data_IF_756676771578
#
_entry.id   IF_756676771578
#
_cell.length_a   1.000
_cell.length_b   1.000
_cell.length_c   1.000
_cell.angle_alpha   90.00
_cell.angle_beta   90.00
_cell.angle_gamma   90.00
#
_symmetry.space_group_name_H-M   'P 1'
#
loop_
_entity.id
_entity.type
_entity.pdbx_description
1 polymer ?
#
# COMPACT_ATOMS: atom_id res chain seq x y z
N UNK A 1 16.18 12.87 -60.22
CA UNK A 1 16.85 11.82 -59.85
C UNK A 1 17.21 12.43 -58.31
N UNK A 2 17.91 13.32 -57.72
CA UNK A 2 18.85 14.24 -56.81
C UNK A 2 17.09 14.67 -55.85
N UNK A 3 16.74 15.10 -56.53
CA UNK A 3 15.63 15.43 -55.40
C UNK A 3 14.55 14.75 -54.72
N UNK A 4 14.12 13.58 -55.77
CA UNK A 4 13.25 12.35 -55.40
C UNK A 4 13.96 11.60 -54.45
N UNK A 5 15.99 11.35 -54.35
CA UNK A 5 15.71 10.82 -53.63
C UNK A 5 16.55 11.37 -52.11
N UNK A 6 16.43 12.88 -51.98
CA UNK A 6 16.58 13.63 -50.76
C UNK A 6 15.03 13.49 -50.70
N UNK A 7 14.19 13.29 -50.78
CA UNK A 7 12.84 13.55 -50.52
C UNK A 7 12.41 12.07 -49.43
N UNK A 8 12.85 11.33 -50.53
CA UNK A 8 12.84 9.84 -50.23
C UNK A 8 13.73 9.35 -48.75
N UNK A 9 14.71 9.74 -49.14
CA UNK A 9 15.63 9.59 -47.57
C UNK A 9 15.34 10.64 -46.23
N UNK A 10 13.94 11.96 -46.40
CA UNK A 10 13.70 12.85 -45.79
C UNK A 10 12.17 11.46 -44.98
N UNK A 11 11.75 11.39 -46.36
CA UNK A 11 10.59 10.20 -45.82
C UNK A 11 10.96 9.10 -44.65
N UNK A 12 11.62 8.41 -44.94
CA UNK A 12 12.52 7.52 -44.46
C UNK A 12 13.35 7.22 -43.10
N UNK A 13 13.86 9.02 -42.97
CA UNK A 13 14.36 9.16 -41.19
C UNK A 13 13.21 9.92 -40.65
N UNK A 14 11.96 10.55 -41.30
CA UNK A 14 10.29 10.82 -40.44
C UNK A 14 9.83 9.63 -40.02
N UNK A 15 10.04 8.63 -40.93
CA UNK A 15 9.22 6.94 -40.66
C UNK A 15 9.70 6.23 -39.53
N UNK A 16 11.90 6.80 -39.31
CA UNK A 16 12.41 6.00 -38.40
C UNK A 16 11.54 6.59 -37.37
N UNK A 17 11.60 7.99 -36.94
CA UNK A 17 12.00 8.92 -36.22
C UNK A 17 10.50 8.30 -35.34
N UNK A 18 8.99 8.77 -36.39
CA UNK A 18 7.90 8.60 -35.96
C UNK A 18 7.54 7.23 -35.20
N UNK A 19 8.22 6.16 -35.42
CA UNK A 19 8.15 4.48 -35.26
C UNK A 19 9.10 4.40 -33.88
N UNK A 20 10.30 4.79 -33.59
CA UNK A 20 11.01 5.31 -33.01
C UNK A 20 10.18 5.89 -31.59
N UNK A 21 9.76 7.23 -31.73
CA UNK A 21 8.99 8.07 -30.50
C UNK A 21 7.34 7.12 -30.06
N UNK A 22 6.90 6.56 -31.10
CA UNK A 22 5.88 6.03 -30.80
C UNK A 22 6.14 4.77 -29.94
N UNK A 23 7.45 3.91 -30.71
CA UNK A 23 7.86 3.11 -29.67
C UNK A 23 7.93 3.25 -28.28
N UNK A 24 8.84 4.61 -28.00
CA UNK A 24 9.54 5.22 -26.75
C UNK A 24 8.16 5.12 -25.74
N UNK A 25 7.42 6.13 -26.28
CA UNK A 25 6.36 6.61 -25.49
C UNK A 25 4.91 5.39 -25.33
N UNK A 26 4.85 3.99 -26.19
CA UNK A 26 4.00 2.79 -25.59
C UNK A 26 4.80 2.49 -24.64
N UNK A 27 6.19 2.19 -24.77
CA UNK A 27 7.16 1.06 -23.52
C UNK A 27 7.16 1.80 -22.47
N UNK A 28 7.40 3.28 -22.66
CA UNK A 28 7.21 4.39 -21.50
C UNK A 28 6.33 4.71 -20.63
N UNK A 29 4.98 4.54 -21.45
CA UNK A 29 3.83 5.02 -20.61
C UNK A 29 3.12 3.47 -20.09
N UNK A 30 3.17 2.62 -21.13
CA UNK A 30 2.27 1.20 -21.25
C UNK A 30 3.44 -0.11 -20.81
N UNK A 31 3.93 -0.96 -21.72
CA UNK A 31 4.77 -2.05 -21.50
C UNK A 31 5.25 -2.07 -20.30
N UNK A 32 6.09 -0.80 -20.01
CA UNK A 32 7.08 -1.15 -18.83
C UNK A 32 5.71 -1.39 -17.18
N UNK A 33 4.72 -1.06 -17.42
CA UNK A 33 4.00 -1.35 -16.38
C UNK A 33 3.23 -2.89 -16.05
N UNK A 34 2.97 -3.29 -17.11
CA UNK A 34 2.27 -4.34 -17.72
C UNK A 34 2.93 -5.74 -16.53
N UNK A 35 1.56 -6.53 -15.68
CA UNK A 35 2.54 -8.05 -14.90
C UNK A 35 2.98 -8.24 -15.99
N UNK A 36 4.29 -9.21 -15.69
CA UNK A 36 4.78 -10.61 -16.22
C UNK A 36 4.54 -11.61 -15.94
N UNK A 37 3.97 -12.62 -17.08
CA UNK A 37 3.45 -13.92 -16.62
C UNK A 37 4.66 -14.97 -16.17
N UNK A 38 4.44 -15.38 -15.34
CA UNK A 38 5.58 -16.45 -14.99
C UNK A 38 5.50 -17.42 -15.81
N UNK A 39 6.70 -17.82 -16.46
CA UNK A 39 6.84 -19.32 -17.36
C UNK A 39 7.69 -19.73 -16.95
N UNK A 40 8.27 -19.61 -15.55
CA UNK A 40 9.40 -20.18 -15.05
C UNK A 40 9.10 -20.75 -13.05
N UNK A 41 9.66 -21.96 -12.75
CA UNK A 41 9.66 -21.58 -11.56
C UNK A 41 8.46 -21.42 -10.70
N UNK A 42 7.56 -21.22 -11.58
CA UNK A 42 6.01 -21.23 -11.34
C UNK A 42 5.71 -22.23 -10.06
N UNK A 43 6.38 -23.21 -10.02
CA UNK A 43 5.79 -24.57 -8.77
C UNK A 43 6.43 -24.03 -7.64
N UNK A 44 7.56 -23.42 -7.54
CA UNK A 44 8.88 -22.96 -6.44
C UNK A 44 8.79 -21.93 -5.91
N UNK A 45 7.78 -21.17 -6.84
CA UNK A 45 7.14 -20.00 -6.30
C UNK A 45 6.29 -20.20 -5.53
N UNK A 46 4.79 -20.85 -6.22
CA UNK A 46 3.92 -21.50 -5.09
C UNK A 46 4.15 -21.84 -4.00
N UNK A 47 5.16 -23.24 -4.11
CA UNK A 47 5.36 -23.91 -2.98
C UNK A 47 6.07 -22.93 -1.69
N UNK A 48 7.35 -21.70 -2.20
CA UNK A 48 7.32 -20.49 -1.12
C UNK A 48 6.19 -20.16 -0.79
N UNK A 49 5.09 -19.62 -1.61
CA UNK A 49 4.39 -18.51 -1.00
C UNK A 49 3.14 -19.76 -0.30
N UNK A 50 3.06 -20.84 -0.02
CA UNK A 50 2.36 -21.51 0.80
C UNK A 50 2.89 -22.29 2.06
N UNK A 51 4.34 -22.08 2.04
CA UNK A 51 4.98 -22.04 3.05
C UNK A 51 5.04 -20.86 4.07
N UNK A 52 5.20 -19.70 3.52
CA UNK A 52 4.99 -18.27 3.87
C UNK A 52 3.96 -18.23 4.99
N UNK A 53 4.17 -17.34 5.86
CA UNK A 53 2.89 -17.10 6.54
C UNK A 53 2.41 -15.92 6.08
N UNK A 54 1.18 -15.37 5.72
CA UNK A 54 0.27 -14.62 5.77
C UNK A 54 -0.80 -14.24 6.67
N UNK A 55 -1.03 -12.64 6.66
CA UNK A 55 -2.10 -12.35 6.95
C UNK A 55 -2.98 -12.09 6.09
N UNK A 56 -4.83 -11.92 6.26
CA UNK A 56 -5.71 -11.57 5.71
C UNK A 56 -6.68 -11.03 6.43
N UNK A 57 -7.51 -9.98 5.67
CA UNK A 57 -8.77 -9.45 6.43
C UNK A 57 -10.20 -10.24 6.16
N UNK A 58 -9.80 -11.39 5.38
CA UNK A 58 -10.84 -11.94 4.88
C UNK A 58 -11.16 -11.79 3.42
N UNK A 59 -11.94 -12.25 2.52
CA UNK A 59 -12.55 -12.21 1.15
C UNK A 59 -13.43 -13.32 0.75
N UNK A 60 -12.75 -14.34 1.19
CA UNK A 60 -13.05 -15.52 0.28
C UNK A 60 -12.85 -15.61 -0.69
N UNK A 61 -12.56 -17.04 -1.78
CA UNK A 61 -12.00 -16.98 -3.06
C UNK A 61 -10.83 -16.86 -3.40
N UNK A 62 -10.42 -16.20 -4.63
CA UNK A 62 -9.01 -16.81 -5.27
C UNK A 62 -7.96 -15.98 -4.48
N UNK A 63 -6.93 -16.77 -4.22
CA UNK A 63 -5.91 -15.93 -3.24
C UNK A 63 -5.08 -14.57 -4.42
N UNK A 64 -4.86 -13.69 -3.79
CA UNK A 64 -3.67 -12.74 -3.89
C UNK A 64 -2.46 -12.39 -2.87
N UNK A 65 -1.39 -12.69 -3.42
CA UNK A 65 -0.57 -12.24 -2.19
C UNK A 65 0.26 -11.22 -2.80
N UNK A 66 0.28 -9.56 -1.56
CA UNK A 66 0.40 -8.46 -1.46
C UNK A 66 2.05 -8.91 -0.97
N UNK A 67 3.16 -9.10 -1.03
CA UNK A 67 4.51 -8.94 -0.37
C UNK A 67 5.15 -7.33 -0.05
N UNK A 68 5.36 -7.33 1.10
CA UNK A 68 6.36 -6.31 1.51
C UNK A 68 6.58 -5.74 2.79
N UNK A 69 7.39 -4.79 2.90
CA UNK A 69 7.68 -4.43 4.67
C UNK A 69 7.58 -3.29 5.13
N UNK A 70 7.98 -3.30 6.58
CA UNK A 70 6.63 -1.74 7.34
C UNK A 70 7.03 -0.65 6.86
N UNK A 71 7.89 -0.10 6.63
CA UNK A 71 7.95 1.47 5.98
C UNK A 71 7.58 1.43 4.62
N UNK A 72 7.47 0.78 3.59
CA UNK A 72 6.82 0.65 2.33
C UNK A 72 6.04 1.54 2.39
N UNK A 73 6.29 3.04 1.74
CA UNK A 73 5.29 3.76 1.39
C UNK A 73 4.61 3.39 0.18
N UNK A 74 5.03 2.73 -0.86
CA UNK A 74 3.90 2.36 -1.69
C UNK A 74 3.36 1.11 -1.36
N UNK A 75 3.68 0.08 -0.81
CA UNK A 75 2.86 -0.74 -0.03
C UNK A 75 1.88 -0.17 0.67
N UNK A 76 1.87 0.41 1.45
CA UNK A 76 1.01 0.74 2.14
C UNK A 76 -0.64 1.64 1.49
N UNK A 77 -0.08 2.45 0.41
CA UNK A 77 -0.97 3.07 -0.49
C UNK A 77 -1.66 1.98 -1.43
N UNK A 78 -0.69 0.74 -1.43
CA UNK A 78 -1.75 -0.39 -2.29
C UNK A 78 -2.64 -1.02 -1.61
N UNK A 79 -1.97 -1.42 -0.35
CA UNK A 79 -2.96 -2.10 0.91
C UNK A 79 -4.50 -0.86 1.15
N UNK A 80 -3.99 -0.06 1.02
CA UNK A 80 -5.24 1.11 1.61
C UNK A 80 -5.71 1.20 0.52
N UNK A 81 -5.41 1.37 -0.86
CA UNK A 81 -6.02 1.76 -1.90
C UNK A 81 -6.65 1.01 -2.74
N UNK A 82 -6.58 -0.44 -3.15
CA UNK A 82 -6.74 -1.74 -3.86
C UNK A 82 -7.45 -2.94 -2.87
N UNK A 83 -7.03 -3.05 -1.66
CA UNK A 83 -7.81 -4.19 -1.47
C UNK A 83 -8.91 -4.39 -1.07
N UNK A 84 -10.04 -3.60 -0.59
CA UNK A 84 -11.15 -3.45 -0.65
C UNK A 84 -11.92 -3.56 -2.26
N UNK A 85 -11.55 -3.04 -3.41
CA UNK A 85 -11.79 -2.96 -4.47
C UNK A 85 -11.62 -4.95 -5.13
N UNK A 86 -10.35 -5.51 -4.33
CA UNK A 86 -10.11 -6.67 -4.85
C UNK A 86 -11.11 -7.91 -3.68
N UNK A 87 -11.10 -7.24 -2.69
CA UNK A 87 -12.17 -7.97 -1.78
C UNK A 87 -13.56 -7.78 -2.58
N UNK A 88 -13.86 -6.83 -3.47
CA UNK A 88 -15.36 -6.69 -3.57
C UNK A 88 -15.42 -8.01 -4.60
N UNK A 89 -14.70 -7.93 -5.51
CA UNK A 89 -14.46 -9.17 -6.61
C UNK A 89 -14.48 -10.50 -6.45
N UNK A 90 -14.36 -10.77 -4.78
CA UNK A 90 -14.27 -12.21 -4.28
C UNK A 90 -12.68 -12.24 -4.05
N UNK A 91 -11.98 -11.57 -4.28
CA UNK A 91 -10.27 -11.78 -3.84
C UNK A 91 -9.94 -12.32 -2.68
N UNK A 92 -9.13 -12.96 -2.45
CA UNK A 92 -8.40 -13.00 -0.90
C UNK A 92 -7.47 -12.46 -0.83
N UNK A 93 -6.71 -11.58 -0.21
CA UNK A 93 -5.68 -11.00 -0.12
C UNK A 93 -4.91 -11.23 0.90
N UNK A 94 -3.69 -11.75 0.53
CA UNK A 94 -2.80 -12.48 1.71
C UNK A 94 -1.46 -11.63 1.69
N UNK A 95 -1.66 -11.03 2.60
CA UNK A 95 -0.29 -9.88 3.14
C UNK A 95 1.15 -10.72 4.00
N UNK A 96 1.79 -10.76 2.71
CA UNK A 96 2.96 -11.76 3.64
C UNK A 96 4.45 -10.39 3.80
N UNK A 97 4.56 -10.20 4.95
CA UNK A 97 5.05 -9.02 5.96
C UNK A 97 6.46 -9.87 6.00
N UNK A 98 7.76 -8.73 5.86
CA UNK A 98 9.07 -9.35 6.35
C UNK A 98 9.82 -7.91 6.80
N UNK A 99 10.94 -8.44 7.59
CA UNK A 99 11.63 -7.64 7.65
C UNK A 99 12.69 -7.21 7.13
N UNK A 100 13.40 -6.43 7.06
CA UNK A 100 14.73 -6.04 6.08
C UNK A 100 15.43 -6.64 6.72
N UNK A 101 16.61 -7.76 6.19
CA UNK A 101 17.71 -7.46 6.16
C UNK A 101 18.79 -6.71 6.29
N UNK A 102 19.60 -7.06 7.05
CA UNK A 102 20.81 -5.61 7.25
C UNK A 102 21.76 -5.23 6.59
N UNK A 103 22.19 -4.28 5.65
CA UNK A 103 22.85 -3.79 4.48
C UNK A 103 23.78 -3.31 4.80
N UNK A 104 25.32 -3.79 4.56
CA UNK A 104 26.57 -3.16 4.92
C UNK A 104 26.42 -3.13 6.29
N UNK A 105 26.18 -3.70 7.45
CA UNK A 105 26.14 -3.88 8.31
C UNK A 105 24.99 -2.61 9.30
N UNK A 106 24.48 -2.05 8.64
CA UNK A 106 23.83 -1.35 8.84
C UNK A 106 21.89 -2.16 8.92
N UNK A 107 21.16 -2.20 10.16
CA UNK A 107 20.38 -2.23 10.08
C UNK A 107 19.23 -1.96 9.35
N UNK A 108 18.43 -2.68 8.48
CA UNK A 108 17.06 -2.08 7.97
C UNK A 108 16.14 -1.99 8.51
N UNK A 109 15.53 -2.72 9.56
CA UNK A 109 14.10 -2.77 10.16
C UNK A 109 14.73 -2.50 11.85
N UNK A 110 13.79 -1.97 12.57
CA UNK A 110 13.66 -1.88 14.07
C UNK A 110 13.54 -3.51 14.76
N UNK A 111 13.60 -2.74 16.33
CA UNK A 111 13.39 -4.36 17.09
C UNK A 111 12.06 -4.44 17.19
N UNK A 112 11.29 -3.02 16.96
CA UNK A 112 10.10 -3.28 17.14
C UNK A 112 9.40 -3.95 15.93
N UNK A 113 10.15 -3.73 14.89
CA UNK A 113 9.57 -4.51 13.78
C UNK A 113 9.95 -5.69 13.66
N UNK A 114 10.88 -6.36 13.80
CA UNK A 114 11.22 -7.83 13.68
C UNK A 114 10.31 -8.76 14.94
N UNK A 115 9.89 -8.06 16.12
CA UNK A 115 9.27 -8.79 16.92
C UNK A 115 7.70 -8.67 16.26
N UNK A 116 7.42 -7.87 15.74
CA UNK A 116 6.00 -7.57 15.19
C UNK A 116 6.06 -8.47 13.71
N UNK A 117 6.61 -8.38 13.11
CA UNK A 117 6.81 -9.57 11.89
C UNK A 117 6.76 -11.57 12.73
N UNK A 118 7.79 -11.02 13.63
CA UNK A 118 7.60 -13.06 14.01
C UNK A 118 6.41 -13.08 14.72
N UNK A 119 5.82 -12.34 15.15
CA UNK A 119 4.17 -12.56 15.78
C UNK A 119 3.22 -12.88 14.88
N UNK A 120 3.36 -11.79 13.51
CA UNK A 120 2.38 -12.28 12.63
C UNK A 120 2.74 -13.48 11.65
N UNK A 121 4.36 -13.94 12.00
CA UNK A 121 4.36 -14.90 10.89
C UNK A 121 3.44 -16.20 12.12
N UNK A 122 3.53 -16.26 13.02
CA UNK A 122 3.40 -17.25 14.54
C UNK A 122 2.03 -17.44 14.31
N UNK A 123 1.31 -16.20 14.29
CA UNK A 123 -0.10 -16.40 14.68
C UNK A 123 -1.00 -15.71 13.59
N UNK A 124 -0.52 -15.30 12.25
CA UNK A 124 -1.22 -14.61 11.42
C UNK A 124 -2.52 -13.93 11.99
N UNK A 125 -2.45 -12.93 13.54
CA UNK A 125 -3.08 -12.30 13.61
C UNK A 125 -3.71 -10.68 12.80
N UNK A 126 -4.90 -10.66 12.43
CA UNK A 126 -5.23 -9.77 11.54
C UNK A 126 -5.16 -8.48 12.07
N UNK A 127 -5.69 -8.49 13.51
CA UNK A 127 -5.92 -7.15 14.45
C UNK A 127 -4.76 -6.54 14.89
N UNK A 128 -3.76 -7.59 14.99
CA UNK A 128 -2.29 -7.13 14.97
C UNK A 128 -1.89 -6.31 14.05
N UNK A 129 -1.99 -6.73 12.79
CA UNK A 129 -1.33 -6.02 11.64
C UNK A 129 -2.39 -4.73 11.42
N UNK A 130 -3.68 -4.24 11.25
CA UNK A 130 -4.19 -3.43 11.68
C UNK A 130 -3.71 -2.35 12.39
N UNK A 131 -3.17 -2.81 13.79
CA UNK A 131 -3.05 -1.32 14.43
C UNK A 131 -1.84 -1.34 14.09
N UNK A 132 -0.54 -2.11 13.29
CA UNK A 132 0.68 -2.21 13.32
C UNK A 132 0.63 -1.04 12.11
N UNK A 133 -0.35 -1.21 10.85
CA UNK A 133 0.17 -0.22 9.64
C UNK A 133 -0.78 1.02 10.06
N UNK A 134 -2.17 1.39 10.91
CA UNK A 134 -2.09 2.05 11.06
C UNK A 134 -1.09 3.75 11.78
N UNK A 135 -0.90 3.11 13.02
CA UNK A 135 -0.17 3.57 13.99
C UNK A 135 1.07 4.14 12.92
N UNK A 136 1.87 4.95 12.90
CA UNK A 136 3.05 5.51 12.19
C UNK A 136 4.06 4.99 12.50
N UNK A 137 5.13 4.62 11.65
CA UNK A 137 6.20 3.70 11.89
C UNK A 137 7.06 4.03 12.93
N UNK A 138 7.49 5.14 13.14
CA UNK A 138 8.33 6.17 14.15
C UNK A 138 7.46 5.87 15.26
N UNK A 139 6.43 5.53 15.87
CA UNK A 139 5.58 5.67 16.60
C UNK A 139 5.49 4.43 17.37
N UNK A 140 5.56 2.79 16.37
CA UNK A 140 5.21 2.00 17.11
C UNK A 140 6.59 1.32 17.70
N UNK A 141 6.24 0.98 19.07
CA UNK A 141 6.71 -0.37 19.96
C UNK A 141 7.43 -1.70 20.42
N UNK A 142 5.72 -2.27 19.84
CA UNK A 142 5.51 -3.26 19.67
C UNK A 142 4.82 -3.71 21.09
N UNK A 143 4.75 -2.87 21.57
CA UNK A 143 4.25 -2.84 23.16
C UNK A 143 3.23 -4.26 23.23
N UNK A 144 3.54 -5.37 24.22
CA UNK A 144 2.91 -6.93 24.73
C UNK A 144 3.31 -7.49 23.29
N UNK A 145 4.35 -7.22 22.66
CA UNK A 145 4.69 -8.31 21.50
C UNK A 145 6.27 -8.96 22.52
N UNK A 146 6.37 -10.53 22.40
CA UNK A 146 7.43 -10.94 22.50
C UNK A 146 8.88 -10.27 21.49
N UNK A 147 9.70 -10.04 22.63
CA UNK A 147 10.82 -9.36 21.35
C UNK A 147 11.72 -10.97 20.59
N UNK A 148 11.96 -10.70 19.19
CA UNK A 148 12.56 -11.42 18.69
C UNK A 148 14.02 -11.31 18.42
N UNK A 149 14.53 -10.37 19.18
CA UNK A 149 15.74 -10.22 19.07
C UNK A 149 16.67 -10.70 20.62
N UNK A 150 17.47 -11.83 20.77
CA UNK A 150 18.16 -13.03 21.64
C UNK A 150 16.94 -13.79 22.08
N UNK A 151 16.07 -14.01 21.43
CA UNK A 151 15.40 -15.09 21.56
C UNK A 151 15.12 -16.27 20.29
N UNK A 152 15.81 -17.01 19.89
CA UNK A 152 16.42 -18.00 19.21
C UNK A 152 15.19 -18.35 18.42
N UNK A 153 14.03 -18.93 18.85
CA UNK A 153 13.26 -19.20 17.90
C UNK A 153 12.17 -18.20 17.10
N UNK A 154 12.75 -16.74 17.93
CA UNK A 154 11.62 -15.91 17.17
C UNK A 154 12.15 -14.66 16.43
N UNK A 155 14.19 -15.09 16.38
CA UNK A 155 14.91 -14.78 15.70
C UNK A 155 14.69 -15.48 14.00
N UNK A 156 14.86 -16.55 14.42
CA UNK A 156 14.90 -18.14 13.81
C UNK A 156 13.44 -17.40 12.29
N UNK A 157 12.45 -17.25 12.91
CA UNK A 157 10.94 -16.66 12.11
C UNK A 157 11.61 -15.50 11.46
N UNK A 158 11.95 -14.52 12.09
CA UNK A 158 12.24 -13.23 11.46
C UNK A 158 13.63 -13.99 10.06
N UNK A 159 14.02 -14.44 10.42
CA UNK A 159 15.19 -14.73 9.68
C UNK A 159 14.75 -15.78 8.07
N UNK A 160 13.49 -16.51 8.28
CA UNK A 160 12.99 -17.00 7.77
C UNK A 160 12.12 -16.29 6.30
N UNK A 161 11.50 -14.80 7.55
CA UNK A 161 10.68 -14.10 6.73
C UNK A 161 11.85 -13.20 5.69
N UNK A 162 13.20 -13.18 5.94
CA UNK A 162 14.08 -12.48 5.12
C UNK A 162 14.62 -13.70 3.81
N UNK A 163 14.31 -14.72 4.18
CA UNK A 163 15.24 -15.57 2.72
C UNK A 163 13.76 -16.13 1.86
N UNK A 164 12.84 -15.98 2.57
CA UNK A 164 11.52 -16.01 2.13
C UNK A 164 11.60 -14.81 0.37
N UNK A 165 11.50 -13.97 1.26
CA UNK A 165 11.59 -12.59 0.56
C UNK A 165 13.34 -12.28 -0.68
N UNK A 166 14.04 -12.75 -0.27
CA UNK A 166 14.88 -13.49 -1.12
C UNK A 166 15.38 -14.33 -1.76
N UNK A 167 14.56 -15.73 -1.81
CA UNK A 167 14.23 -16.77 -2.47
C UNK A 167 12.99 -16.38 -3.60
N UNK A 168 12.08 -15.22 -3.11
CA UNK A 168 11.51 -14.47 -3.88
C UNK A 168 11.53 -14.29 -4.99
N UNK A 169 12.33 -13.13 -4.89
CA UNK A 169 12.56 -11.80 -5.54
C UNK A 169 14.13 -12.77 -6.73
N UNK A 170 15.07 -14.02 -6.08
CA UNK A 170 15.51 -14.51 -7.08
C UNK A 170 14.72 -15.35 -8.07
N UNK A 171 13.68 -16.13 -7.48
CA UNK A 171 12.82 -17.18 -8.84
C UNK A 171 12.13 -15.95 -9.67
N UNK A 172 11.53 -14.17 -9.17
CA UNK A 172 10.87 -13.55 -10.20
C UNK A 172 11.62 -12.83 -10.73
N UNK A 173 13.48 -12.47 -10.56
CA UNK A 173 14.42 -11.90 -11.25
C UNK A 173 14.41 -12.98 -12.48
N UNK A 174 14.41 -14.12 -12.69
CA UNK A 174 14.90 -15.05 -13.45
C UNK A 174 13.65 -15.26 -14.76
N UNK A 175 12.41 -15.28 -13.86
CA UNK A 175 11.10 -14.51 -14.87
C UNK A 175 10.72 -13.27 -15.85
N UNK A 176 11.73 -12.51 -15.56
CA UNK A 176 11.70 -10.89 -15.89
C UNK A 176 11.01 -9.89 -15.02
N UNK A 177 10.62 -10.25 -13.76
CA UNK A 177 10.09 -9.31 -13.06
C UNK A 177 10.88 -8.13 -12.32
N UNK A 178 10.77 -7.29 -12.72
CA UNK A 178 10.91 -5.87 -12.09
C UNK A 178 10.75 -5.76 -10.14
N UNK A 179 11.98 -6.21 -9.58
CA UNK A 179 11.69 -6.56 -8.25
C UNK A 179 11.11 -4.78 -7.18
N UNK A 180 10.32 -4.32 -7.05
CA UNK A 180 9.89 -3.27 -6.06
C UNK A 180 8.65 -4.05 -5.53
N UNK A 181 8.15 -3.02 -4.38
CA UNK A 181 7.61 -3.36 -3.64
C UNK A 181 6.51 -2.26 -3.64
N UNK A 182 5.09 -2.73 -3.39
CA UNK A 182 4.94 -4.22 -3.22
C UNK A 182 4.47 -5.32 -4.53
N UNK A 183 5.21 -6.00 -4.19
CA UNK A 183 5.40 -7.04 -5.15
C UNK A 183 4.00 -7.86 -4.78
N UNK A 184 2.91 -7.93 -6.24
CA UNK A 184 2.22 -8.69 -6.19
C UNK A 184 2.27 -10.00 -6.94
N UNK A 185 1.39 -11.28 -6.49
CA UNK A 185 1.01 -11.93 -7.27
C UNK A 185 -0.22 -12.66 -7.28
N UNK A 186 -0.69 -13.14 -8.49
CA UNK A 186 -1.77 -13.68 -8.49
C UNK A 186 -2.21 -14.76 -9.79
N UNK A 187 -3.10 -15.35 -9.78
CA UNK A 187 -3.50 -16.34 -10.67
C UNK A 187 -4.34 -15.31 -11.67
N UNK A 188 -4.39 -15.06 -12.73
CA UNK A 188 -5.09 -15.19 -13.87
C UNK A 188 -6.59 -15.43 -14.06
N UNK A 189 -7.24 -15.40 -14.91
CA UNK A 189 -8.48 -16.05 -15.22
C UNK A 189 -8.19 -17.63 -15.89
N UNK A 190 -7.05 -17.53 -16.45
CA UNK A 190 -6.42 -18.63 -17.30
C UNK A 190 -5.34 -19.52 -16.62
N UNK A 191 -5.17 -19.39 -15.23
CA UNK A 191 -4.74 -19.73 -14.26
C UNK A 191 -3.57 -19.28 -14.04
N UNK A 192 -2.47 -18.71 -15.25
CA UNK A 192 -1.47 -18.60 -15.13
C UNK A 192 -0.70 -17.19 -14.10
N UNK A 193 0.32 -17.79 -13.25
CA UNK A 193 0.82 -17.25 -12.07
C UNK A 193 1.40 -15.54 -12.99
N UNK A 194 0.98 -14.41 -12.34
CA UNK A 194 1.49 -13.33 -12.56
C UNK A 194 1.96 -13.10 -11.28
N UNK A 195 3.05 -11.63 -11.85
CA UNK A 195 3.44 -11.18 -10.89
C UNK A 195 3.79 -9.27 -11.37
N UNK A 196 3.73 -8.32 -10.61
CA UNK A 196 4.66 -7.14 -10.91
C UNK A 196 5.17 -6.39 -9.44
N UNK A 197 6.13 -6.00 -9.83
CA UNK A 197 6.27 -4.58 -8.92
C UNK A 197 5.56 -3.57 -8.87
N UNK A 198 4.64 -3.70 -7.90
CA UNK A 198 3.36 -2.77 -8.07
C UNK A 198 3.30 -1.81 -7.37
N UNK A 199 4.77 -1.16 -7.67
CA UNK A 199 4.69 0.41 -6.44
C UNK A 199 4.46 1.51 -7.17
N UNK A 200 4.03 1.13 -8.25
CA UNK A 200 3.48 2.63 -8.74
C UNK A 200 1.87 1.95 -9.94
N UNK A 201 1.25 3.28 -9.46
CA UNK A 201 -0.23 3.19 -9.55
C UNK A 201 -0.49 3.09 -10.93
N UNK A 202 -0.08 2.89 -11.64
CA UNK A 202 -0.21 2.51 -13.61
C UNK A 202 -0.16 1.15 -13.82
N UNK A 203 0.10 0.16 -13.03
CA UNK A 203 0.46 -1.16 -12.82
C UNK A 203 -1.05 -1.55 -12.43
N UNK A 204 -1.77 -1.35 -11.34
CA UNK A 204 -2.66 -1.96 -10.70
C UNK A 204 -4.52 -2.07 -11.38
N UNK A 205 -4.34 -1.01 -12.18
CA UNK A 205 -5.64 -1.62 -13.48
C UNK A 205 -5.63 -3.09 -14.07
N UNK A 206 -4.38 -3.04 -14.43
CA UNK A 206 -4.17 -4.57 -14.87
C UNK A 206 -4.84 -5.80 -13.78
N UNK A 207 -4.31 -5.99 -12.19
CA UNK A 207 -4.55 -6.47 -11.55
C UNK A 207 -6.05 -6.37 -11.57
N UNK A 208 -6.64 -5.65 -11.20
CA UNK A 208 -8.29 -5.19 -11.33
C UNK A 208 -8.63 -5.97 -12.32
N UNK A 209 -8.61 -6.18 -13.23
CA UNK A 209 -8.90 -6.22 -14.86
C UNK A 209 -8.66 -8.12 -15.42
N UNK A 210 -7.48 -8.36 -14.79
CA UNK A 210 -7.41 -9.62 -14.52
C UNK A 210 -8.38 -10.44 -13.09
N UNK A 211 -8.79 -10.14 -12.25
CA UNK A 211 -9.75 -10.09 -11.43
C UNK A 211 -11.27 -9.91 -10.78
N UNK A 212 -11.05 -9.23 -12.05
CA UNK A 212 -12.94 -8.64 -12.08
C UNK A 212 -12.92 -7.37 -11.30
N UNK A 213 -11.98 -7.10 -10.73
CA UNK A 213 -12.01 -6.14 -9.52
C UNK A 213 -12.52 -4.85 -9.88
N UNK A 214 -13.44 -4.06 -9.16
CA UNK A 214 -14.46 -2.48 -9.60
C UNK A 214 -12.91 -1.51 -9.64
N UNK A 215 -13.18 -0.53 -10.08
CA UNK A 215 -12.18 0.80 -10.07
C UNK A 215 -12.81 1.48 -8.61
N UNK A 216 -14.07 1.35 -7.88
CA UNK A 216 -13.92 1.72 -6.90
C UNK A 216 -15.29 0.73 -5.89
N UNK A 217 -15.18 1.12 -4.62
CA UNK A 217 -16.21 0.79 -3.88
C UNK A 217 -16.99 1.04 -3.55
N UNK A 218 -18.39 0.66 -3.60
CA UNK A 218 -19.73 1.64 -3.37
C UNK A 218 -20.32 2.39 -4.21
N UNK A 219 -19.98 2.09 -5.85
CA UNK A 219 -21.04 2.21 -6.74
C UNK A 219 -20.94 0.80 -7.58
N UNK A 220 -22.28 0.32 -7.48
CA UNK A 220 -22.52 -0.45 -8.30
C UNK A 220 -22.14 -0.47 -9.98
N UNK A 221 -20.66 -1.43 -10.24
CA UNK A 221 -20.62 -1.64 -11.58
C UNK A 221 -21.50 -1.82 -12.62
N UNK A 222 -22.76 -0.71 -13.12
CA UNK A 222 -22.96 -0.99 -14.49
C UNK A 222 -22.62 -2.30 -15.15
N UNK A 223 -23.29 -3.50 -15.44
CA UNK A 223 -23.42 -5.01 -15.50
C UNK A 223 -22.84 -4.36 -16.98
N UNK A 224 -21.78 -4.92 -17.24
CA UNK A 224 -21.18 -4.93 -19.10
C UNK A 224 -22.18 -5.47 -20.16
N UNK A 225 -23.54 -5.84 -19.44
CA UNK A 225 -24.39 -6.68 -20.66
C UNK A 225 -25.94 -5.83 -20.66
N UNK A 226 -25.94 -4.21 -19.75
CA UNK A 226 -26.69 -3.49 -19.67
C UNK A 226 -26.70 -2.39 -21.49
N UNK A 227 -25.47 -2.72 -21.71
CA UNK A 227 -25.38 -2.10 -23.35
C UNK A 227 -25.74 -2.29 -24.34
N UNK A 228 -26.87 -2.84 -24.48
CA UNK A 228 -27.61 -3.67 -25.15
C UNK A 228 -29.35 -3.70 -25.56
N UNK A 229 -29.84 -2.70 -24.84
CA UNK A 229 -31.19 -2.08 -24.43
C UNK A 229 -31.10 -1.02 -26.09
N UNK A 230 -32.26 -1.14 -27.40
CA UNK A 230 -32.23 -0.74 -28.22
C UNK A 230 -33.34 0.53 -27.54
N UNK A 231 -32.79 1.85 -28.35
CA UNK A 231 -32.89 3.02 -27.77
C UNK A 231 -34.54 3.57 -28.05
N UNK A 232 -35.45 3.00 -27.11
CA UNK A 232 -36.88 3.13 -27.12
C UNK A 232 -37.08 4.77 -27.27
N UNK A 233 -36.94 6.00 -27.57
CA UNK A 233 -37.12 7.20 -27.93
C UNK A 233 -38.89 7.18 -27.71
N UNK A 234 -38.89 7.87 -26.60
CA UNK A 234 -40.11 8.82 -26.12
C UNK A 234 -39.33 9.86 -25.15
N UNK A 235 -39.93 11.38 -26.07
CA UNK A 235 -39.35 12.57 -25.55
C UNK A 235 -39.75 13.73 -24.49
N UNK A 236 -39.02 14.01 -23.54
CA UNK A 236 -39.78 14.92 -22.49
C UNK A 236 -40.36 16.18 -22.96
N UNK A 237 -40.98 16.33 -22.31
CA UNK A 237 -42.10 17.57 -22.56
C UNK A 237 -40.92 19.05 -21.89
N UNK A 238 -40.63 20.22 -22.30
CA UNK A 238 -39.80 21.32 -21.93
C UNK A 238 -40.55 21.87 -20.94
N UNK A 239 -39.50 21.35 -19.61
CA UNK A 239 -39.79 22.20 -18.28
C UNK A 239 -38.80 21.39 -17.31
N UNK A 240 -37.76 20.35 -17.66
CA UNK A 240 -37.60 19.90 -16.36
C UNK A 240 -36.20 20.05 -16.40
N UNK A 241 -35.59 20.85 -15.33
CA UNK A 241 -33.85 21.14 -15.48
C UNK A 241 -33.38 19.87 -14.47
N UNK A 242 -32.38 19.15 -15.53
CA UNK A 242 -32.03 17.88 -15.17
C UNK A 242 -31.20 17.88 -13.45
N UNK A 243 -31.14 18.64 -13.51
CA UNK A 243 -29.89 18.61 -11.73
C UNK A 243 -30.66 19.24 -10.45
N UNK A 244 -31.95 18.90 -10.28
CA UNK A 244 -32.64 18.23 -8.85
C UNK A 244 -32.93 16.58 -8.61
N UNK A 245 -31.55 16.33 -7.75
CA UNK A 245 -32.04 15.23 -7.22
C UNK A 245 -33.34 15.20 -5.94
N UNK A 246 -33.97 14.53 -5.45
CA UNK A 246 -35.26 14.83 -5.04
C UNK A 246 -34.79 14.45 -3.36
N UNK A 247 -34.86 15.58 -2.78
CA UNK A 247 -34.64 15.46 -1.34
C UNK A 247 -35.28 14.62 -0.17
N UNK A 248 -35.04 13.61 0.33
CA UNK A 248 -35.74 12.90 1.21
C UNK A 248 -35.93 13.29 2.26
N UNK A 249 -37.70 13.61 2.13
CA UNK A 249 -38.67 14.52 3.76
C UNK A 249 -38.28 13.64 4.76
N UNK A 250 -37.58 14.82 5.63
CA UNK A 250 -37.33 14.19 7.14
C UNK A 250 -38.60 14.37 8.10
N UNK A 251 -39.13 13.66 8.93
CA UNK A 251 -40.04 14.32 9.40
C UNK A 251 -39.27 15.57 10.82
N UNK A 252 -40.08 16.50 10.87
CA UNK A 252 -39.97 17.74 11.80
C UNK A 252 -39.48 17.44 12.99
N UNK A 253 -38.37 17.55 13.48
CA UNK A 253 -38.26 17.26 15.04
C UNK A 253 -38.76 17.85 16.04
N UNK A 254 -39.77 17.79 16.80
CA UNK A 254 -40.87 18.59 17.86
C UNK A 254 -39.84 19.41 18.43
N UNK A 255 -40.06 20.43 18.76
CA UNK A 255 -39.27 21.55 19.79
C UNK A 255 -39.52 21.02 21.22
N UNK A 256 -38.46 21.11 21.89
CA UNK A 256 -38.07 20.55 23.39
C UNK A 256 -38.97 21.70 24.13
N UNK A 257 -39.28 21.08 25.17
CA UNK A 257 -40.19 21.77 26.05
C UNK A 257 -39.26 22.47 26.72
N UNK A 258 -39.09 23.83 26.67
CA UNK A 258 -38.44 24.54 27.60
C UNK A 258 -38.83 24.39 29.38
N UNK A 259 -38.44 24.19 30.04
CA UNK A 259 -38.81 24.22 31.76
C UNK A 259 -38.89 25.37 32.19
N UNK A 260 -40.12 25.86 32.71
CA UNK A 260 -40.31 27.11 33.11
C UNK A 260 -39.73 27.99 34.23
N UNK A 261 -39.12 29.18 33.51
CA UNK A 261 -38.05 29.69 34.18
C UNK A 261 -37.10 30.82 33.92
N UNK A 262 -36.61 30.54 33.08
CA UNK A 262 -35.95 31.21 32.25
C UNK A 262 -35.95 32.48 31.55
N UNK A 263 -36.20 34.04 31.88
CA UNK A 263 -36.30 34.56 31.00
C UNK A 263 -35.09 35.30 30.13
N UNK A 264 -35.84 35.86 28.89
CA UNK A 264 -34.50 36.14 27.59
C UNK A 264 -33.51 37.22 27.88
N UNK A 265 -32.30 37.05 27.78
CA UNK A 265 -31.14 37.42 27.87
C UNK A 265 -31.07 37.89 26.73
N UNK A 266 -30.65 39.39 26.09
CA UNK A 266 -30.38 39.92 25.28
C UNK A 266 -28.81 40.03 24.74
N UNK A 267 -28.27 40.10 23.60
CA UNK A 267 -26.91 40.35 23.16
C UNK A 267 -26.39 41.09 23.09
N UNK A 268 -25.12 41.52 24.16
CA UNK A 268 -24.09 42.58 24.65
C UNK A 268 -24.08 43.12 25.95
N UNK A 269 -23.11 42.51 26.76
CA UNK A 269 -22.15 42.70 27.71
C UNK A 269 -21.49 42.26 28.31
N UNK A 270 -20.42 42.47 28.11
CA UNK A 270 -18.82 42.04 28.70
C UNK A 270 -19.00 41.73 30.28
N UNK A 271 -18.29 40.73 30.58
CA UNK A 271 -17.97 40.32 32.05
C UNK A 271 -16.72 40.28 32.95
N UNK A 272 -16.71 40.95 33.73
CA UNK A 272 -15.43 41.64 34.48
C UNK A 272 -14.30 40.55 35.28
N UNK A 273 -13.38 40.13 35.21
CA UNK A 273 -12.30 39.63 35.80
C UNK A 273 -13.03 38.34 37.13
N UNK A 274 -12.00 37.48 36.97
CA UNK A 274 -11.45 36.73 38.75
C UNK A 274 -10.04 36.58 38.15
N UNK A 275 -9.61 36.94 39.06
CA UNK A 275 -7.90 36.64 39.54
C UNK A 275 -7.78 35.39 40.54
N UNK A 276 -6.29 34.76 39.62
CA UNK A 276 -5.96 33.59 40.12
C UNK A 276 -4.63 33.51 40.41
N UNK A 277 -4.00 33.86 40.72
CA UNK A 277 -2.40 33.36 41.36
C UNK A 277 -1.39 32.55 40.93
N UNK A 278 -0.60 33.27 39.97
CA UNK A 278 0.80 31.65 40.10
C UNK A 278 1.44 31.45 40.74
N UNK A 279 2.25 30.32 41.19
CA UNK A 279 3.79 30.36 41.78
C UNK A 279 4.75 30.42 40.76
N UNK A 280 5.93 31.70 41.29
CA UNK A 280 6.68 31.54 40.41
C UNK A 280 7.82 30.67 40.91
N UNK A 281 8.11 29.83 39.44
CA UNK A 281 9.28 29.03 39.36
C UNK A 281 10.14 28.93 38.36
N UNK A 282 11.66 29.42 38.74
CA UNK A 282 12.47 29.38 37.70
C UNK A 282 13.14 28.07 36.88
N UNK A 283 12.65 28.05 35.78
CA UNK A 283 13.45 26.87 35.17
C UNK A 283 15.34 27.66 34.48
N UNK A 284 16.01 26.15 35.28
CA UNK A 284 17.12 26.12 35.07
C UNK A 284 17.71 26.04 33.50
N UNK A 285 17.73 26.65 32.64
CA UNK A 285 18.94 26.51 31.64
C UNK A 285 20.27 25.58 31.92
N UNK A 286 19.95 24.17 31.33
CA UNK A 286 20.77 23.08 31.43
C UNK A 286 20.88 22.75 30.14
N UNK A 287 21.62 23.72 28.62
CA UNK A 287 22.35 23.32 27.88
C UNK A 287 23.41 21.80 28.62
N UNK A 288 23.17 20.56 27.81
CA UNK A 288 23.82 19.45 27.91
C UNK A 288 25.39 19.30 27.39
N UNK A 289 26.20 19.03 27.57
CA UNK A 289 27.93 19.12 27.32
C UNK A 289 28.06 18.04 26.30
N UNK A 290 28.86 18.76 25.35
CA UNK A 290 29.03 17.94 23.72
C UNK A 290 29.93 16.61 24.08
N UNK A 291 29.18 15.20 23.75
CA UNK A 291 29.51 13.74 24.08
C UNK A 291 31.52 13.89 23.52
N UNK A 292 32.22 13.47 24.51
CA UNK A 292 33.42 13.06 24.51
C UNK A 292 33.47 11.70 22.77
N UNK A 293 34.46 12.36 22.15
CA UNK A 293 34.74 10.59 21.61
C UNK A 293 35.21 9.63 21.96
N UNK A 294 35.28 8.50 21.56
CA UNK A 294 35.61 7.19 22.34
C UNK A 294 37.01 7.12 21.86
N UNK A 295 37.89 6.46 22.71
CA UNK A 295 39.29 6.81 22.57
C UNK A 295 39.57 5.55 22.17
N UNK A 296 40.44 5.18 20.90
CA UNK A 296 40.77 4.39 20.27
C UNK A 296 41.45 3.32 21.59
N UNK A 297 41.46 1.77 21.57
CA UNK A 297 41.72 0.25 22.60
C UNK A 297 42.58 0.35 21.65
N UNK A 298 43.74 0.07 21.66
CA UNK A 298 44.87 -0.71 21.16
C UNK A 298 44.75 -1.95 21.44
N UNK A 299 44.60 -3.01 20.85
CA UNK A 299 44.68 -4.22 20.45
C UNK A 299 45.64 -4.84 20.80
N UNK A 300 46.28 -5.43 22.11
CA UNK A 300 47.72 -5.84 22.27
C UNK A 300 47.27 -7.04 21.14
N UNK A 301 48.50 -7.35 20.48
CA UNK A 301 48.72 -8.72 19.47
C UNK A 301 49.47 -10.13 20.21
N UNK A 302 48.61 -10.62 20.36
CA UNK A 302 49.18 -11.80 21.06
C UNK A 302 48.86 -13.36 19.98
N UNK A 303 50.20 -12.93 19.27
CA UNK A 303 50.56 -14.04 18.27
C UNK A 303 50.72 -15.51 18.96
N UNK A 304 50.28 -16.48 18.94
CA UNK A 304 50.68 -17.85 19.46
C UNK A 304 50.16 -19.03 18.33
N UNK A 305 51.20 -19.49 17.88
CA UNK A 305 51.18 -20.65 16.91
C UNK A 305 50.20 -21.43 16.79
#
# INVERSE_FOLDING_TARGET
MRRFLIWSVLAALVGLVLAGTGYWAYWNFYSRFQPVTITRNQAQIQQLLDEASWVSGGGGGEPLYVIGYRDSASTQRYVREEIDKLKAAGVEPRIILFARADREGAAQSTAAERATVAELWLTRDWSLYQRWIQTPAREWTAAGIPAADGNLARAAVVEASRQFDARLTELLKDGGVQITYPLVLWRDRDGFLKACGCADSRAWPFIRDDLNAPDRVGTATPDADAASAPYGGETPAPGSDPSALPYPNLPAIPPAATPPGAAPQAPGAPTPGAQGSAPNGQAPDRTPPPRAAPTPKTQDDSTFF
#
